data_IF_710710636295
#
_entry.id   IF_710710636295
#
_cell.length_a   1.000
_cell.length_b   1.000
_cell.length_c   1.000
_cell.angle_alpha   90.00
_cell.angle_beta   90.00
_cell.angle_gamma   90.00
#
_symmetry.space_group_name_H-M   'P 1'
#
loop_
_entity.id
_entity.type
_entity.pdbx_description
1 polymer ?
#
# COMPACT_ATOMS: atom_id res chain seq x y z
N UNK A 1 -16.62 -1.13 -22.45
CA UNK A 1 -17.20 -2.61 -21.48
C UNK A 1 -17.91 -2.15 -20.34
N UNK A 2 -18.67 -3.53 -19.52
CA UNK A 2 -19.14 -3.19 -18.02
C UNK A 2 -17.72 -3.22 -17.26
N UNK A 3 -17.34 -2.22 -16.03
CA UNK A 3 -15.90 -2.37 -15.58
C UNK A 3 -15.11 -1.53 -16.30
N UNK A 4 -15.06 -1.41 -17.24
CA UNK A 4 -13.88 -0.32 -18.10
C UNK A 4 -13.21 0.78 -17.12
N UNK A 5 -13.81 1.54 -16.34
CA UNK A 5 -13.70 2.72 -15.46
C UNK A 5 -12.78 1.97 -14.83
N UNK A 6 -12.91 0.77 -13.24
CA UNK A 6 -12.58 -0.11 -12.47
C UNK A 6 -11.81 -0.50 -12.94
N UNK A 7 -11.69 -1.46 -14.05
CA UNK A 7 -10.21 -2.00 -15.05
C UNK A 7 -9.25 -0.79 -15.10
N UNK A 8 -9.36 0.69 -15.58
CA UNK A 8 -8.57 1.28 -15.74
C UNK A 8 -8.03 2.13 -14.52
N UNK A 9 -8.98 2.10 -13.16
CA UNK A 9 -8.64 2.86 -11.69
C UNK A 9 -7.78 1.54 -11.29
N UNK A 10 -7.93 0.45 -11.34
CA UNK A 10 -6.90 -0.64 -10.77
C UNK A 10 -5.68 -0.95 -11.22
N UNK A 11 -5.75 -0.63 -12.88
CA UNK A 11 -4.03 -0.83 -13.84
C UNK A 11 -3.66 0.62 -13.10
N UNK A 12 -4.23 1.50 -12.83
CA UNK A 12 -3.10 2.45 -12.51
C UNK A 12 -2.49 2.70 -10.89
N UNK A 13 -4.12 2.37 -10.12
CA UNK A 13 -3.85 2.28 -8.86
C UNK A 13 -2.56 0.95 -8.56
N UNK A 14 -2.29 -0.56 -8.75
CA UNK A 14 -1.99 -1.24 -8.59
C UNK A 14 -0.06 -0.64 -9.72
N UNK A 15 -0.19 -0.46 -10.66
CA UNK A 15 1.33 0.51 -10.83
C UNK A 15 1.77 1.14 -10.08
N UNK A 16 1.50 2.44 -9.80
CA UNK A 16 1.78 2.92 -8.42
C UNK A 16 2.15 2.13 -7.19
N UNK A 17 1.52 1.41 -6.97
CA UNK A 17 1.87 0.26 -5.98
C UNK A 17 3.48 -0.46 -5.97
N UNK A 18 3.05 -0.88 -7.61
CA UNK A 18 4.43 -1.22 -7.74
C UNK A 18 5.58 -0.17 -8.06
N UNK A 19 5.77 0.54 -8.37
CA UNK A 19 6.68 1.56 -8.77
C UNK A 19 7.21 1.97 -7.14
N UNK A 20 6.02 1.68 -6.14
CA UNK A 20 6.14 2.02 -4.91
C UNK A 20 7.17 1.24 -4.29
N UNK A 21 6.99 -0.06 -4.00
CA UNK A 21 7.40 -1.34 -3.91
C UNK A 21 8.70 -1.33 -4.52
N UNK A 22 8.69 -1.27 -5.90
CA UNK A 22 10.44 -0.93 -6.37
C UNK A 22 11.11 -0.12 -5.56
N UNK A 23 10.83 1.45 -5.19
CA UNK A 23 11.45 2.47 -4.77
C UNK A 23 12.15 1.92 -3.22
N UNK A 24 11.07 0.88 -2.42
CA UNK A 24 11.97 0.14 -1.29
C UNK A 24 12.70 -0.61 -1.48
N UNK A 25 12.19 -1.34 -1.85
CA UNK A 25 13.32 -2.50 -2.20
C UNK A 25 15.07 -1.85 -2.96
N UNK A 26 14.47 -1.04 -4.05
CA UNK A 26 15.88 -0.30 -4.65
C UNK A 26 16.81 0.09 -3.04
N UNK A 27 16.15 1.57 -2.15
CA UNK A 27 16.86 1.74 -1.33
C UNK A 27 17.29 0.30 -0.11
N UNK A 28 16.67 -0.70 0.35
CA UNK A 28 16.72 -1.44 0.87
C UNK A 28 18.73 -2.16 0.21
N UNK A 29 18.69 -2.30 -0.67
CA UNK A 29 19.39 -2.99 -1.56
C UNK A 29 21.25 -2.16 -1.09
N UNK A 30 20.59 -0.46 -0.69
CA UNK A 30 21.60 0.69 -0.96
C UNK A 30 22.20 0.69 0.66
N UNK A 31 20.89 -0.25 1.61
CA UNK A 31 21.82 -0.30 3.36
C UNK A 31 22.26 -1.17 3.02
N UNK A 32 23.56 -1.04 3.13
CA UNK A 32 24.61 -2.33 3.03
C UNK A 32 24.85 -2.85 4.43
N UNK A 33 23.85 -2.78 5.56
CA UNK A 33 24.31 -3.25 6.79
C UNK A 33 22.75 -3.88 7.17
N UNK A 34 23.01 -4.43 7.79
CA UNK A 34 22.07 -5.26 8.79
C UNK A 34 21.96 -6.41 9.40
N UNK A 35 22.47 -7.91 10.08
CA UNK A 35 21.85 -8.59 10.51
C UNK A 35 20.15 -8.90 11.01
N UNK A 36 20.02 -10.09 10.46
CA UNK A 36 18.55 -10.85 11.36
C UNK A 36 17.83 -10.01 11.53
N UNK A 37 16.73 -9.90 10.31
CA UNK A 37 15.54 -10.30 10.68
C UNK A 37 14.43 -9.54 11.00
N UNK A 38 14.71 -7.96 10.89
CA UNK A 38 14.24 -7.00 10.53
C UNK A 38 13.09 -6.51 9.53
N UNK A 39 11.72 -7.03 9.83
CA UNK A 39 10.38 -7.05 8.67
C UNK A 39 10.44 -5.60 8.88
N UNK A 40 10.89 -4.62 8.96
CA UNK A 40 10.87 -2.94 8.80
C UNK A 40 10.16 -2.87 7.19
N UNK A 41 11.38 -3.46 6.09
CA UNK A 41 11.17 -2.80 5.03
C UNK A 41 10.18 -3.30 4.40
N UNK A 42 9.78 -4.55 4.78
CA UNK A 42 8.18 -4.92 4.03
C UNK A 42 7.08 -4.29 4.33
N UNK A 43 6.91 -4.30 6.31
CA UNK A 43 5.90 -3.14 6.86
C UNK A 43 5.67 -2.02 5.92
N UNK A 44 6.76 -1.32 5.48
CA UNK A 44 6.93 -0.40 4.96
C UNK A 44 6.15 -0.02 3.41
N UNK A 45 6.85 -0.86 2.53
CA UNK A 45 6.02 -1.16 1.42
C UNK A 45 4.56 -1.63 1.41
N UNK A 46 3.92 -2.33 2.61
CA UNK A 46 2.69 -2.59 2.41
C UNK A 46 1.94 -1.57 3.17
N UNK A 47 2.49 -1.01 4.02
CA UNK A 47 1.50 0.25 4.41
C UNK A 47 1.28 1.02 2.86
N UNK A 48 2.55 1.64 2.35
CA UNK A 48 3.10 2.22 1.29
C UNK A 48 2.21 1.89 0.06
N UNK A 49 1.80 0.98 -0.63
CA UNK A 49 0.72 0.30 -1.09
C UNK A 49 -0.32 -0.02 -1.10
N UNK A 50 -0.64 -0.23 0.19
CA UNK A 50 -2.44 0.21 0.37
C UNK A 50 -2.17 1.36 0.15
N UNK A 51 -1.86 2.69 1.54
CA UNK A 51 -2.03 3.93 1.09
C UNK A 51 -2.37 4.32 -0.22
N UNK A 52 -1.70 3.94 -1.39
CA UNK A 52 -1.71 4.60 -2.35
C UNK A 52 -2.86 4.28 -3.51
N UNK A 53 -3.07 2.46 -3.03
CA UNK A 53 -4.25 2.02 -3.83
C UNK A 53 -5.09 2.43 -3.51
N UNK A 54 -5.48 2.45 -2.07
CA UNK A 54 -6.73 3.13 -1.06
C UNK A 54 -7.03 4.09 -1.42
N UNK A 55 -6.21 5.44 -1.58
CA UNK A 55 -6.56 6.77 -2.47
C UNK A 55 -7.01 6.63 -3.49
N UNK A 56 -6.52 5.58 -4.77
CA UNK A 56 -6.53 5.81 -6.03
C UNK A 56 -7.80 5.90 -6.42
N UNK A 57 -8.22 4.51 -5.72
CA UNK A 57 -9.51 3.61 -5.89
C UNK A 57 -10.92 4.76 -5.10
N UNK A 58 -10.53 5.62 -3.88
CA UNK A 58 -11.09 6.31 -2.81
C UNK A 58 -11.61 7.84 -3.93
N UNK A 59 -10.12 7.73 -4.64
CA UNK A 59 -10.69 8.85 -5.34
C UNK A 59 -11.52 9.35 -6.42
N UNK A 60 -11.80 7.43 -7.29
CA UNK A 60 -12.56 7.86 -8.37
C UNK A 60 -13.77 7.13 -8.04
N UNK A 61 -13.87 6.70 -6.70
CA UNK A 61 -15.46 6.07 -6.44
C UNK A 61 -15.08 5.91 -4.97
N UNK A 62 -15.81 7.76 -4.30
CA UNK A 62 -15.87 8.01 -3.19
C UNK A 62 -16.90 6.80 -1.77
N UNK A 63 -17.72 6.05 -2.69
CA UNK A 63 -18.44 5.13 -1.84
C UNK A 63 -17.94 3.64 -1.98
N UNK A 64 -16.68 3.86 -2.50
CA UNK A 64 -16.10 2.35 -2.61
C UNK A 64 -15.91 1.90 -1.77
N UNK A 65 -16.52 0.67 -0.91
CA UNK A 65 -15.85 -0.28 0.02
C UNK A 65 -14.52 -0.84 -0.20
N UNK A 66 -13.51 -1.11 0.70
CA UNK A 66 -12.15 -1.33 0.13
C UNK A 66 -11.73 -2.46 1.31
N UNK A 67 -11.38 -3.42 1.44
CA UNK A 67 -11.22 -5.03 2.31
C UNK A 67 -9.87 -5.15 2.02
N UNK A 68 -8.51 -4.68 2.57
CA UNK A 68 -7.24 -4.60 3.22
C UNK A 68 -6.77 -5.26 4.01
N UNK A 69 -5.29 -5.95 3.70
CA UNK A 69 -4.28 -6.41 5.01
C UNK A 69 -4.34 -5.70 6.02
N UNK A 70 -3.44 -4.31 6.24
CA UNK A 70 -3.50 -3.20 6.41
C UNK A 70 -3.81 -2.23 7.68
N UNK A 71 -3.59 -2.19 8.51
CA UNK A 71 -4.23 -1.10 9.36
C UNK A 71 -3.11 -0.12 10.24
N UNK A 72 -3.88 1.24 10.37
CA UNK A 72 -2.70 1.97 10.51
C UNK A 72 -2.48 2.52 12.30
N UNK A 73 -3.10 1.34 12.63
CA UNK A 73 -3.07 1.58 14.36
C UNK A 73 -1.59 1.39 15.29
N UNK A 74 -0.82 0.48 14.50
CA UNK A 74 0.68 0.43 15.18
C UNK A 74 1.48 1.55 14.78
N UNK A 75 0.82 2.14 13.21
CA UNK A 75 1.65 3.58 12.85
C UNK A 75 1.72 4.18 13.38
N UNK A 76 0.50 4.74 13.99
CA UNK A 76 0.31 5.66 14.93
C UNK A 76 0.61 5.91 15.93
N UNK A 77 1.65 5.09 16.86
CA UNK A 77 2.22 4.89 17.75
C UNK A 77 3.41 5.43 17.79
N UNK A 78 3.83 6.41 19.20
CA UNK A 78 5.12 7.07 19.12
C UNK A 78 6.32 6.52 18.65
N UNK A 79 6.51 4.93 18.99
CA UNK A 79 7.42 3.73 18.78
C UNK A 79 7.52 3.69 17.07
N UNK A 80 6.56 4.07 16.61
CA UNK A 80 6.74 3.76 14.83
C UNK A 80 6.46 5.08 14.37
N UNK A 81 6.88 6.24 14.95
CA UNK A 81 6.95 7.54 14.22
C UNK A 81 7.91 7.99 13.18
N UNK A 82 9.16 6.94 13.20
CA UNK A 82 9.95 7.20 12.44
C UNK A 82 9.64 6.59 11.09
N UNK A 83 8.65 5.18 11.39
CA UNK A 83 8.64 4.13 10.09
C UNK A 83 7.32 4.96 9.43
N UNK A 84 6.41 5.59 10.02
CA UNK A 84 5.36 6.44 9.61
C UNK A 84 6.35 7.77 8.46
N UNK A 85 6.82 8.35 9.13
CA UNK A 85 7.81 9.03 8.35
C UNK A 85 8.30 8.55 7.16
N UNK A 86 8.80 7.26 7.21
CA UNK A 86 9.14 6.44 5.76
C UNK A 86 8.56 6.78 5.05
N UNK A 87 7.03 5.69 5.42
CA UNK A 87 6.16 5.25 4.81
C UNK A 87 5.28 6.68 4.13
N UNK A 88 4.96 7.70 4.59
CA UNK A 88 4.71 9.02 4.05
C UNK A 88 5.93 9.43 3.18
N UNK A 89 6.87 9.85 3.24
CA UNK A 89 8.28 9.95 2.19
C UNK A 89 8.17 9.34 0.71
N UNK A 90 7.60 7.78 0.90
CA UNK A 90 7.34 6.65 -0.25
C UNK A 90 6.21 7.12 -1.16
N UNK A 91 5.23 7.22 -0.36
CA UNK A 91 3.79 7.85 -0.30
C UNK A 91 3.82 8.90 -1.19
N UNK A 92 4.65 10.44 -0.52
CA UNK A 92 4.87 11.90 -1.36
C UNK A 92 5.46 11.69 -2.47
N UNK A 93 5.48 10.14 -3.44
CA UNK A 93 6.60 10.70 -4.31
C UNK A 93 5.10 10.76 -5.49
N UNK A 94 4.29 9.91 -5.10
CA UNK A 94 3.07 9.88 -6.04
C UNK A 94 2.04 11.24 -5.33
N UNK A 95 1.71 11.61 -4.37
CA UNK A 95 1.00 12.67 -3.53
C UNK A 95 1.64 13.36 -3.06
N UNK A 96 2.09 14.71 -3.49
CA UNK A 96 3.45 15.19 -2.90
C UNK A 96 2.70 16.12 -1.61
N UNK A 97 1.20 16.59 -1.42
CA UNK A 97 0.31 17.01 -0.30
C UNK A 97 0.24 15.94 1.10
N UNK A 98 0.34 15.23 0.43
CA UNK A 98 0.43 13.85 1.47
C UNK A 98 0.85 14.13 2.85
N UNK A 99 0.47 14.19 3.82
CA UNK A 99 1.12 14.10 5.62
C UNK A 99 0.87 13.08 6.00
N UNK A 100 1.06 12.32 7.39
CA UNK A 100 0.96 11.42 8.15
C UNK A 100 -0.82 10.84 8.26
N UNK A 101 -1.84 11.89 8.40
CA UNK A 101 -2.56 12.01 8.88
C UNK A 101 -3.29 11.52 7.31
N UNK A 102 -3.40 12.02 6.33
CA UNK A 102 -3.63 11.52 5.06
C UNK A 102 -3.45 10.28 4.31
N UNK A 103 -2.15 9.90 4.88
CA UNK A 103 -1.73 8.63 4.87
C UNK A 103 -2.16 7.60 5.41
N UNK A 104 -2.35 7.38 6.93
CA UNK A 104 -3.05 7.05 8.06
C UNK A 104 -4.56 6.68 7.39
N UNK A 105 -5.05 8.05 6.82
CA UNK A 105 -6.51 7.79 6.68
C UNK A 105 -7.05 6.94 5.30
N UNK A 106 -5.66 7.15 4.31
CA UNK A 106 -5.96 5.86 3.05
C UNK A 106 -5.72 4.70 3.52
N UNK A 107 -4.52 4.37 4.64
CA UNK A 107 -4.58 3.24 4.76
C UNK A 107 -5.65 2.58 5.94
N UNK A 108 -6.25 3.21 6.11
CA UNK A 108 -7.67 2.46 7.16
C UNK A 108 -8.67 3.09 5.88
N UNK A 109 -8.83 2.87 4.88
CA UNK A 109 -9.55 3.21 4.00
C UNK A 109 -9.97 1.59 3.76
N UNK A 110 -8.97 0.75 4.00
CA UNK A 110 -8.59 -0.46 3.89
C UNK A 110 -9.92 -1.31 4.88
N UNK A 111 -10.22 -0.74 5.59
CA UNK A 111 -10.90 -1.14 7.14
C UNK A 111 -12.44 -1.78 6.52
N UNK A 112 -12.77 -1.49 5.10
CA UNK A 112 -13.78 -1.93 5.23
C UNK A 112 -14.26 -3.28 5.01
N UNK A 113 -15.90 -3.56 5.25
CA UNK A 113 -16.24 -5.14 5.60
C UNK A 113 -16.78 -5.20 4.28
N UNK A 114 -16.44 -6.80 4.23
CA UNK A 114 -17.48 -7.69 2.58
C UNK A 114 -18.91 -7.14 3.04
N UNK A 115 -19.23 -6.66 1.19
CA UNK A 115 -20.36 -6.18 1.32
C UNK A 115 -20.99 -7.15 -0.28
N UNK A 116 -21.97 -6.58 -0.96
CA UNK A 116 -22.34 -7.32 -2.11
C UNK A 116 -21.51 -6.49 -3.38
N UNK A 117 -20.91 -5.52 -3.31
CA UNK A 117 -20.33 -4.64 -4.07
C UNK A 117 -18.81 -4.27 -3.48
N UNK A 118 -17.51 -5.00 -3.29
CA UNK A 118 -16.31 -4.38 -2.77
C UNK A 118 -14.97 -4.64 -3.63
N UNK A 119 -14.10 -3.67 -2.98
CA UNK A 119 -12.47 -3.87 -3.48
C UNK A 119 -11.94 -4.66 -2.31
N UNK A 120 -11.38 -5.57 -2.99
CA UNK A 120 -10.13 -6.30 -1.98
C UNK A 120 -8.60 -6.56 -2.26
N UNK A 121 -7.82 -6.32 -1.17
CA UNK A 121 -6.19 -5.74 -1.98
C UNK A 121 -5.35 -6.98 -1.00
N UNK A 122 -4.50 -7.15 -1.48
CA UNK A 122 -3.51 -7.60 -1.11
C UNK A 122 -2.24 -6.93 -1.50
N UNK A 123 -1.76 -5.96 -0.45
CA UNK A 123 -0.95 -5.26 -0.58
C UNK A 123 0.88 -5.68 -1.44
N UNK A 124 1.24 -6.61 -0.57
CA UNK A 124 2.38 -7.65 -0.98
C UNK A 124 1.87 -9.35 -0.89
N UNK A 125 1.04 -9.73 -1.98
CA UNK A 125 1.60 -11.30 -1.66
C UNK A 125 2.76 -11.90 -1.79
N UNK A 126 3.34 -12.44 -1.30
CA UNK A 126 4.78 -13.13 -1.34
C UNK A 126 5.76 -12.44 -0.88
N UNK A 127 5.10 -11.68 0.52
CA UNK A 127 6.74 -11.14 1.43
C UNK A 127 7.99 -11.74 1.69
N UNK A 128 7.91 -13.02 1.00
CA UNK A 128 9.59 -13.73 1.42
C UNK A 128 10.06 -13.47 0.31
N UNK A 129 9.45 -13.59 -1.01
CA UNK A 129 9.91 -13.22 -1.93
C UNK A 129 10.36 -11.88 -2.07
N UNK A 130 9.43 -10.93 -1.62
CA UNK A 130 10.24 -9.22 -1.98
C UNK A 130 11.45 -9.08 -0.82
N UNK A 131 11.24 -9.37 0.66
CA UNK A 131 12.59 -9.76 1.13
C UNK A 131 13.72 -10.19 0.47
N UNK A 132 13.66 -11.32 -0.41
CA UNK A 132 14.80 -11.88 -1.29
C UNK A 132 14.97 -10.92 -2.33
N UNK A 133 14.23 -9.96 -2.88
CA UNK A 133 14.65 -9.17 -3.82
C UNK A 133 13.99 -10.66 -5.64
N UNK A 134 13.34 -11.25 -5.03
CA UNK A 134 12.62 -12.19 -5.54
C UNK A 134 10.68 -12.07 -5.83
N UNK A 135 10.04 -13.06 -6.77
CA UNK A 135 8.85 -12.94 -6.91
C UNK A 135 7.83 -12.55 -6.07
N UNK A 136 7.07 -11.81 -6.39
CA UNK A 136 5.92 -10.58 -5.48
C UNK A 136 4.67 -10.53 -6.45
N UNK A 137 4.03 -9.98 -5.46
CA UNK A 137 2.49 -9.70 -6.45
C UNK A 137 2.01 -8.24 -6.03
N UNK A 138 0.53 -7.68 -6.65
CA UNK A 138 -0.12 -6.87 -5.82
C UNK A 138 -1.12 -7.22 -6.13
N UNK A 139 -2.25 -7.71 -5.50
CA UNK A 139 -3.21 -8.29 -5.99
C UNK A 139 -4.52 -7.47 -5.84
N UNK A 140 -5.32 -7.11 -6.89
CA UNK A 140 -6.46 -5.80 -6.63
C UNK A 140 -7.56 -6.45 -6.94
N UNK A 141 -8.47 -6.94 -6.95
CA UNK A 141 -9.92 -7.17 -7.54
C UNK A 141 -11.19 -6.49 -6.90
N UNK A 142 -12.12 -6.20 -7.94
CA UNK A 142 -13.43 -5.74 -7.55
C UNK A 142 -14.48 -6.97 -7.54
N UNK A 143 -15.34 -7.18 -6.06
CA UNK A 143 -16.02 -8.12 -6.73
C UNK A 143 -17.53 -8.01 -6.50
N UNK A 144 -18.55 -8.23 -7.03
CA UNK A 144 -19.87 -8.04 -7.29
C UNK A 144 -20.09 -8.95 -7.84
#
# INVERSE_FOLDING_TARGET
>A
MPYEKEKQVAIEAVTRAAQLCLAVQADMVNVDSLEKGDKSPVTVADFGAQAVVCQHVTANFPEAVIVGEEDSSQLRTPENAAKLAQVTGYVQQFFPQADAEAVCGWIDAGNGQVTERFWTLDPIDGTKGFLRNDQYGIALALIE
#
